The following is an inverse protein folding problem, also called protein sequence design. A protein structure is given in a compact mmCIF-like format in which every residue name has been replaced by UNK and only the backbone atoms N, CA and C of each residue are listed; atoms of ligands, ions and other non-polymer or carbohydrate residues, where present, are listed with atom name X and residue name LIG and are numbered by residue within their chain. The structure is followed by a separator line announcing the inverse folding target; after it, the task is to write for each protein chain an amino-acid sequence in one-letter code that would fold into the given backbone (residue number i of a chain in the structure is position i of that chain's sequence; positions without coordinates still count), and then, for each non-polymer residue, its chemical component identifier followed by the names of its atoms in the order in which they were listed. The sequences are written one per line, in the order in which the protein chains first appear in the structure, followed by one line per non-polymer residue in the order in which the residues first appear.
data_IF_856391188100
#
_entry.id   IF_856391188100
#
_cell.length_a   1.000
_cell.length_b   1.000
_cell.length_c   1.000
_cell.angle_alpha   90.00
_cell.angle_beta   90.00
_cell.angle_gamma   90.00
#
_symmetry.space_group_name_H-M   'P 1'
#
loop_
_entity.id
_entity.type
_entity.pdbx_description
1 polymer ?
#
# COMPACT_ATOMS: atom_id res chain seq x y z
N UNK A 1 28.06 0.63 -39.53
CA UNK A 1 26.88 0.91 -39.29
C UNK A 1 26.72 1.35 -37.75
N UNK A 2 26.88 2.37 -37.14
CA UNK A 2 26.68 2.81 -35.60
C UNK A 2 25.34 2.45 -35.72
N UNK A 3 24.86 1.59 -34.87
CA UNK A 3 23.11 1.61 -34.19
C UNK A 3 23.80 2.75 -32.71
N UNK A 4 23.40 3.76 -32.93
CA UNK A 4 23.32 4.83 -31.66
C UNK A 4 22.29 4.69 -31.00
N UNK A 5 22.10 3.34 -30.31
CA UNK A 5 21.30 3.63 -29.28
C UNK A 5 21.12 4.78 -28.54
N UNK A 6 19.57 5.77 -29.07
CA UNK A 6 19.53 6.93 -28.41
C UNK A 6 19.14 6.54 -26.80
N UNK A 7 20.19 6.89 -26.01
CA UNK A 7 19.55 6.66 -24.49
C UNK A 7 18.52 7.92 -24.00
N UNK A 8 17.41 6.87 -24.20
CA UNK A 8 16.11 7.26 -23.74
C UNK A 8 16.52 7.55 -22.03
N UNK A 9 16.92 8.03 -21.08
CA UNK A 9 16.56 7.76 -19.81
C UNK A 9 15.26 7.75 -19.32
N UNK A 10 15.07 6.22 -19.17
CA UNK A 10 13.87 5.35 -18.96
C UNK A 10 13.51 5.67 -17.06
N UNK A 11 12.43 6.68 -17.23
CA UNK A 11 11.75 6.80 -16.10
C UNK A 11 11.49 5.45 -15.15
N UNK A 12 11.91 5.74 -13.67
CA UNK A 12 11.49 5.08 -12.70
C UNK A 12 10.51 5.07 -12.04
N UNK A 13 9.58 3.92 -11.90
CA UNK A 13 8.21 4.20 -11.19
C UNK A 13 8.27 3.49 -9.88
N UNK A 14 7.15 3.09 -9.27
CA UNK A 14 7.29 2.12 -7.54
C UNK A 14 5.89 1.15 -7.82
N UNK A 15 6.84 0.10 -6.75
CA UNK A 15 5.97 -1.26 -6.81
C UNK A 15 4.45 -1.00 -6.18
N UNK A 16 3.82 -1.87 -6.05
CA UNK A 16 2.10 -1.80 -5.30
C UNK A 16 2.45 -1.47 -4.00
N UNK A 17 3.52 -2.61 -2.94
CA UNK A 17 4.02 -2.10 -2.03
C UNK A 17 4.32 -0.94 -1.97
N UNK A 18 5.07 -0.13 -2.46
CA UNK A 18 5.37 1.11 -1.93
C UNK A 18 4.00 2.09 -1.62
N UNK A 19 3.27 2.30 -3.26
CA UNK A 19 1.87 2.95 -2.80
C UNK A 19 1.00 2.59 -1.93
N UNK A 20 0.83 1.46 -1.44
CA UNK A 20 0.28 0.59 -0.17
C UNK A 20 0.43 1.35 0.85
N UNK A 21 2.17 1.27 1.18
CA UNK A 21 2.59 1.76 2.46
C UNK A 21 2.79 3.06 2.46
N UNK A 22 2.01 4.14 1.09
CA UNK A 22 1.81 5.52 1.30
C UNK A 22 0.62 5.57 1.03
N UNK A 23 -0.34 4.97 1.00
CA UNK A 23 -2.04 5.17 1.13
C UNK A 23 -2.47 4.91 2.65
N UNK A 24 -1.68 3.69 3.67
CA UNK A 24 -1.82 3.64 4.94
C UNK A 24 -1.27 4.54 6.12
N UNK A 25 -0.16 4.93 5.46
CA UNK A 25 0.44 6.25 6.24
C UNK A 25 -0.59 7.32 5.99
N UNK A 26 -1.01 8.03 4.99
CA UNK A 26 -2.10 8.67 4.41
C UNK A 26 -3.18 8.68 5.33
N UNK A 27 -3.69 7.22 5.74
CA UNK A 27 -5.46 7.32 6.13
C UNK A 27 -5.00 7.09 7.62
N UNK A 28 -4.00 6.74 8.22
CA UNK A 28 -3.53 6.64 9.63
C UNK A 28 -3.19 7.82 10.18
N UNK A 29 -2.88 8.96 8.81
CA UNK A 29 -2.03 10.44 9.58
C UNK A 29 -3.76 11.35 9.55
N UNK A 30 -5.01 10.99 8.90
CA UNK A 30 -6.22 11.36 8.61
C UNK A 30 -6.90 11.21 10.07
N UNK A 31 -6.72 9.33 10.28
CA UNK A 31 -7.29 8.77 11.78
C UNK A 31 -7.18 9.70 12.74
N UNK A 32 -5.70 9.93 13.11
CA UNK A 32 -5.02 10.66 14.42
C UNK A 32 -5.18 11.57 14.30
N UNK A 33 -6.07 12.46 13.07
CA UNK A 33 -6.23 14.18 13.25
C UNK A 33 -7.91 13.94 13.53
N UNK A 34 -8.51 13.00 14.37
CA UNK A 34 -9.88 12.82 14.05
C UNK A 34 -10.77 13.09 12.76
N UNK A 35 -10.09 13.20 11.80
CA UNK A 35 -10.79 13.18 10.73
C UNK A 35 -10.66 14.28 9.92
N UNK A 36 -9.97 15.58 10.28
CA UNK A 36 -9.49 16.87 10.40
C UNK A 36 -8.83 17.10 8.74
N UNK A 37 -9.87 17.09 7.73
CA UNK A 37 -8.94 16.79 6.75
C UNK A 37 -8.97 18.53 5.59
N UNK A 38 -9.61 19.33 6.68
CA UNK A 38 -9.37 20.58 5.95
C UNK A 38 -7.86 21.42 5.45
N UNK A 39 -6.73 20.59 6.37
CA UNK A 39 -5.49 20.58 5.72
C UNK A 39 -4.73 19.62 5.39
N UNK A 40 -4.85 18.19 5.10
CA UNK A 40 -4.57 16.76 4.27
C UNK A 40 -3.52 17.37 3.66
N UNK A 41 -2.53 16.61 3.66
CA UNK A 41 -1.19 16.67 2.71
C UNK A 41 -1.57 16.28 1.46
N UNK A 42 -1.55 17.01 0.08
CA UNK A 42 -1.52 16.49 -1.10
C UNK A 42 -0.60 15.43 -1.27
N UNK A 43 0.59 14.94 -0.34
CA UNK A 43 1.38 14.01 -0.68
C UNK A 43 1.63 13.53 0.91
N UNK A 44 2.32 12.47 0.82
CA UNK A 44 3.17 11.54 1.91
C UNK A 44 4.17 11.62 1.48
N UNK A 45 5.50 11.30 2.29
CA UNK A 45 7.31 10.63 2.52
C UNK A 45 6.59 9.61 2.98
N UNK A 46 7.39 8.35 2.35
CA UNK A 46 7.56 7.50 3.04
C UNK A 46 9.35 6.67 3.33
N UNK A 47 9.75 5.98 4.30
CA UNK A 47 10.72 5.08 4.55
C UNK A 47 11.02 4.23 3.13
N UNK A 48 12.13 3.83 2.68
CA UNK A 48 12.69 2.78 2.09
C UNK A 48 13.12 1.30 2.54
N UNK A 49 13.42 0.51 2.57
CA UNK A 49 14.51 -0.41 3.10
C UNK A 49 15.98 0.17 3.01
N UNK A 50 16.06 0.53 1.88
CA UNK A 50 17.50 1.09 1.50
C UNK A 50 18.12 1.98 2.38
N UNK A 51 17.13 2.85 3.03
CA UNK A 51 16.95 3.93 3.98
C UNK A 51 17.03 5.73 2.61
N UNK A 52 16.38 4.98 1.40
CA UNK A 52 16.07 6.35 0.88
C UNK A 52 14.76 6.78 1.20
N UNK A 53 14.17 7.91 1.22
CA UNK A 53 12.56 8.33 0.97
C UNK A 53 12.31 8.85 0.04
N UNK A 54 10.60 8.91 -0.39
CA UNK A 54 10.27 8.96 -1.28
C UNK A 54 8.57 9.37 -1.06
N UNK A 55 8.44 10.42 -1.33
CA UNK A 55 6.96 11.25 -1.69
C UNK A 55 5.83 10.48 -2.83
N UNK A 56 4.54 10.66 -2.42
CA UNK A 56 3.68 9.88 -3.05
C UNK A 56 2.47 10.92 -2.88
N UNK A 57 2.08 11.49 -4.30
CA UNK A 57 0.83 12.17 -4.54
C UNK A 57 -0.25 11.12 -4.11
N UNK A 58 -0.49 11.76 -3.13
CA UNK A 58 -2.43 11.14 -2.59
C UNK A 58 -3.23 11.38 -3.55
N UNK A 59 -3.97 10.46 -3.75
CA UNK A 59 -5.03 10.25 -4.79
C UNK A 59 -6.86 11.23 -4.51
N UNK A 60 -6.61 10.01 -3.07
CA UNK A 60 -8.39 11.00 -2.92
C UNK A 60 -7.90 9.91 -1.56
N UNK A 61 -8.95 10.72 -0.19
CA UNK A 61 -9.07 10.36 1.02
C UNK A 61 -10.31 10.70 1.47
N UNK A 62 -10.64 9.32 2.58
CA UNK A 62 -11.95 9.42 2.79
C UNK A 62 -12.00 9.27 4.59
N UNK A 63 -13.54 9.62 5.25
CA UNK A 63 -13.22 9.31 6.27
C UNK A 63 -14.80 8.69 6.65
N UNK A 64 -14.93 7.39 7.65
CA UNK A 64 -16.05 7.36 7.92
C UNK A 64 -15.90 6.46 9.18
N UNK A 65 -16.93 7.28 10.25
CA UNK A 65 -16.74 6.73 11.53
C UNK A 65 -15.56 6.13 12.35
N UNK A 66 -14.87 5.56 12.52
CA UNK A 66 -13.84 4.86 13.47
C UNK A 66 -12.59 4.17 12.20
N UNK A 67 -13.26 4.88 10.95
CA UNK A 67 -12.34 3.80 9.56
C UNK A 67 -11.62 5.42 9.31
N UNK A 68 -10.83 5.59 8.63
CA UNK A 68 -9.86 6.15 7.80
C UNK A 68 -9.56 5.50 6.34
N UNK A 69 -9.59 6.52 5.39
CA UNK A 69 -9.00 5.48 4.08
C UNK A 69 -8.49 6.81 3.25
N UNK A 70 -7.51 6.56 2.62
CA UNK A 70 -6.46 6.87 1.62
C UNK A 70 -6.07 6.12 0.51
N UNK A 71 -5.91 6.98 -0.56
CA UNK A 71 -5.36 5.77 -2.39
C UNK A 71 -4.43 6.56 -2.66
N UNK A 72 -3.67 6.10 -3.36
CA UNK A 72 -2.10 6.42 -4.25
C UNK A 72 -2.50 5.98 -5.76
N UNK A 73 -2.45 6.44 -7.08
CA UNK A 73 -2.18 5.67 -7.91
C UNK A 73 -1.35 5.43 -8.09
N UNK A 74 -1.19 4.60 -8.95
CA UNK A 74 -0.06 3.33 -8.92
C UNK A 74 1.11 3.80 -10.57
N UNK A 75 1.84 4.29 -10.23
CA UNK A 75 3.02 4.93 -11.36
C UNK A 75 4.13 3.53 -11.50
N UNK A 76 4.15 3.64 -12.16
CA UNK A 76 5.01 2.19 -12.80
C UNK A 76 6.31 2.77 -13.91
N UNK A 77 6.18 4.18 -13.87
CA UNK A 77 7.35 4.48 -14.97
C UNK A 77 7.40 4.30 -16.30
N UNK A 78 8.78 3.84 -17.26
CA UNK A 78 8.71 2.94 -18.11
C UNK A 78 8.20 1.38 -17.94
N UNK A 79 8.62 0.92 -17.03
CA UNK A 79 8.20 -0.56 -16.59
C UNK A 79 6.81 -1.30 -17.32
N UNK A 80 6.83 -2.34 -18.17
CA UNK A 80 5.37 -2.85 -18.75
C UNK A 80 4.86 -3.73 -17.66
N UNK A 81 4.61 -2.84 -16.67
CA UNK A 81 3.87 -3.68 -15.29
C UNK A 81 2.02 -3.38 -15.33
N UNK A 82 1.58 -4.40 -15.10
CA UNK A 82 -0.38 -4.57 -15.81
C UNK A 82 -0.61 -3.54 -14.50
N UNK A 83 0.10 -3.46 -13.35
CA UNK A 83 -0.56 -2.78 -12.30
C UNK A 83 -0.30 -1.47 -12.61
N UNK A 84 0.22 -0.75 -13.46
CA UNK A 84 0.57 0.78 -13.57
C UNK A 84 -0.72 1.79 -13.91
N UNK A 85 -0.85 2.45 -12.98
CA UNK A 85 -2.72 3.08 -13.26
C UNK A 85 -3.29 2.36 -12.27
N UNK A 86 -3.28 1.21 -11.77
CA UNK A 86 -4.24 1.00 -10.58
C UNK A 86 -3.92 1.78 -9.26
N UNK A 87 -5.56 2.00 -9.16
CA UNK A 87 -5.68 2.73 -7.76
C UNK A 87 -5.53 1.83 -7.27
N UNK A 88 -4.14 2.23 -5.43
CA UNK A 88 -4.32 0.95 -4.58
C UNK A 88 -4.70 1.93 -2.99
N UNK A 89 -5.30 1.19 -2.69
CA UNK A 89 -6.42 1.71 -1.49
C UNK A 89 -5.93 1.24 -0.02
N UNK A 90 -5.73 2.07 1.26
CA UNK A 90 -5.58 1.64 2.41
C UNK A 90 -6.38 2.05 3.09
N UNK A 91 -7.43 1.26 4.10
CA UNK A 91 -8.04 1.64 5.18
C UNK A 91 -7.40 1.22 6.05
N UNK A 92 -7.66 2.23 7.51
CA UNK A 92 -7.29 1.97 8.19
C UNK A 92 -7.96 2.32 9.61
N UNK A 93 -8.14 1.23 10.72
CA UNK A 93 -8.80 1.32 11.95
C UNK A 93 -8.07 1.03 13.24
N UNK A 94 -8.27 2.00 14.07
CA UNK A 94 -7.90 1.28 15.49
C UNK A 94 -8.02 0.06 16.06
N UNK A 95 -7.02 -1.01 16.47
CA UNK A 95 -7.68 -1.99 16.79
C UNK A 95 -7.93 -2.22 18.42
N UNK A 96 -8.94 -2.64 18.80
CA UNK A 96 -9.17 -2.60 20.25
C UNK A 96 -7.96 -4.13 20.59
N UNK A 97 -7.49 -3.51 22.31
CA UNK A 97 -6.12 -4.54 22.42
C UNK A 97 -6.54 -5.83 22.84
N UNK A 98 -7.88 -6.08 23.21
CA UNK A 98 -8.60 -6.77 23.38
C UNK A 98 -9.11 -8.02 22.39
N UNK A 99 -8.00 -8.32 21.47
CA UNK A 99 -7.85 -9.47 20.65
C UNK A 99 -8.06 -10.63 20.75
N UNK A 100 -9.49 -11.42 20.83
CA UNK A 100 -9.90 -12.66 20.41
C UNK A 100 -9.03 -12.97 19.54
N UNK A 101 -8.46 -14.34 19.61
CA UNK A 101 -7.84 -14.78 18.50
C UNK A 101 -6.31 -14.47 18.37
N UNK A 102 -5.34 -14.71 19.24
CA UNK A 102 -4.26 -14.43 19.60
C UNK A 102 -3.72 -14.01 18.27
N UNK A 103 -3.78 -13.16 17.51
CA UNK A 103 -2.83 -12.58 16.62
C UNK A 103 -2.53 -11.19 17.18
N UNK A 104 -1.47 -11.40 18.24
CA UNK A 104 -0.40 -9.92 18.48
C UNK A 104 0.88 -9.65 17.49
N UNK A 105 -0.13 -8.94 16.71
CA UNK A 105 1.33 -7.36 16.15
C UNK A 105 0.60 -6.35 16.24
N UNK A 106 0.87 -5.54 16.87
CA UNK A 106 0.50 -3.79 17.22
C UNK A 106 0.07 -4.03 15.25
N UNK A 107 0.36 -4.30 14.60
CA UNK A 107 -0.22 -3.94 13.11
C UNK A 107 -0.53 -5.00 12.05
N UNK A 108 -1.96 -5.38 12.43
CA UNK A 108 -2.81 -6.24 11.49
C UNK A 108 -2.73 -5.94 10.22
N UNK A 109 -2.39 -6.20 8.87
CA UNK A 109 -2.39 -6.10 7.64
C UNK A 109 -3.05 -6.87 6.72
N UNK A 110 -4.13 -6.61 6.87
CA UNK A 110 -5.50 -7.55 5.85
C UNK A 110 -5.27 -7.28 4.26
N UNK A 111 -5.45 -7.91 3.56
CA UNK A 111 -5.86 -7.88 1.82
C UNK A 111 -7.74 -8.09 1.70
N UNK A 112 -8.16 -6.87 1.14
CA UNK A 112 -9.58 -6.46 0.42
C UNK A 112 -9.74 -6.71 -0.89
N UNK A 113 -10.74 -6.36 -1.40
CA UNK A 113 -10.61 -5.83 -2.89
C UNK A 113 -9.57 -6.03 -3.79
N UNK A 114 -9.71 -7.47 -4.43
CA UNK A 114 -8.94 -7.58 -5.54
C UNK A 114 -7.23 -7.44 -5.11
N UNK A 115 -6.92 -7.52 -3.92
CA UNK A 115 -5.64 -8.50 -3.28
C UNK A 115 -6.02 -9.97 -3.56
N UNK A 116 -5.42 -10.56 -4.11
CA UNK A 116 -5.13 -12.28 -4.35
C UNK A 116 -5.02 -12.97 -3.16
N UNK A 117 -5.27 -14.11 -2.50
CA UNK A 117 -5.19 -14.74 -1.61
C UNK A 117 -3.62 -15.75 -2.24
N UNK A 118 -2.99 -16.12 -1.45
CA UNK A 118 -1.93 -17.47 -1.73
C UNK A 118 -2.43 -18.44 -1.55
N UNK A 119 -2.35 -19.51 -2.70
CA UNK A 119 -3.14 -20.47 -2.91
C UNK A 119 -2.24 -21.81 -3.46
N UNK A 120 -1.01 -21.25 -3.86
CA UNK A 120 0.09 -22.43 -4.35
C UNK A 120 1.44 -22.19 -3.08
N UNK A 121 2.16 -23.17 -2.60
CA UNK A 121 3.29 -22.54 -2.07
C UNK A 121 4.32 -22.28 -2.93
N UNK A 122 5.07 -21.20 -1.81
CA UNK A 122 6.56 -20.74 -2.99
C UNK A 122 6.27 -19.34 -3.53
N UNK A 123 5.37 -18.80 -3.01
CA UNK A 123 5.10 -17.34 -2.86
C UNK A 123 5.81 -16.66 -1.56
N UNK A 124 6.30 -15.86 -1.09
CA UNK A 124 7.00 -15.17 0.06
C UNK A 124 5.62 -15.14 1.23
N UNK A 125 5.02 -15.06 0.83
CA UNK A 125 3.61 -14.98 1.67
C UNK A 125 2.95 -16.58 2.06
N UNK A 126 2.55 -16.97 3.37
CA UNK A 126 1.97 -18.47 3.04
C UNK A 126 0.61 -18.54 2.88
N UNK A 127 0.45 -19.93 1.96
CA UNK A 127 -0.54 -20.21 1.55
C UNK A 127 -1.98 -20.00 2.78
N UNK A 128 -3.38 -19.35 2.27
CA UNK A 128 -4.63 -19.08 2.88
C UNK A 128 -3.99 -16.94 3.57
N UNK A 129 -3.06 -16.34 3.05
CA UNK A 129 -2.57 -15.16 3.78
C UNK A 129 -3.24 -14.49 2.03
N UNK A 130 -3.44 -13.10 2.33
CA UNK A 130 -2.90 -11.97 1.06
C UNK A 130 -2.12 -12.26 0.51
N UNK A 131 -1.90 -12.12 -0.55
CA UNK A 131 -0.75 -11.60 -1.27
C UNK A 131 0.33 -10.52 -1.64
N UNK A 132 0.33 -10.32 0.12
CA UNK A 132 1.33 -8.71 0.19
C UNK A 132 2.43 -9.42 0.91
N UNK A 133 3.71 -9.59 -0.02
CA UNK A 133 4.93 -10.05 0.17
C UNK A 133 5.59 -9.57 1.60
N UNK A 134 6.15 -10.12 2.14
CA UNK A 134 7.28 -9.32 3.62
C UNK A 134 7.58 -8.04 3.50
N UNK A 135 8.09 -7.40 2.63
CA UNK A 135 8.46 -6.43 2.03
C UNK A 135 7.72 -4.71 2.41
N UNK A 136 7.02 -5.50 1.26
CA UNK A 136 5.44 -4.76 1.31
C UNK A 136 5.07 -4.53 2.61
N UNK A 137 4.94 -5.73 3.54
CA UNK A 137 4.40 -5.20 5.10
C UNK A 137 5.06 -4.70 5.49
N UNK A 138 6.53 -4.88 5.74
CA UNK A 138 7.36 -4.08 6.45
C UNK A 138 7.30 -2.69 6.19
N UNK A 139 7.58 -1.96 4.38
CA UNK A 139 7.31 -0.26 4.42
C UNK A 139 5.97 0.13 4.79
N UNK A 140 4.91 -0.92 4.97
CA UNK A 140 3.64 -0.27 5.46
C UNK A 140 3.84 0.06 6.73
N UNK A 141 4.29 -0.80 7.96
CA UNK A 141 4.28 -1.11 9.10
C UNK A 141 5.21 -0.03 9.73
N UNK A 142 6.25 0.48 8.50
CA UNK A 142 7.30 1.58 9.07
C UNK A 142 6.53 3.17 8.53
N UNK A 143 6.04 3.14 7.55
CA UNK A 143 4.90 4.21 7.22
C UNK A 143 3.77 4.46 8.32
N UNK A 144 3.51 3.24 8.65
CA UNK A 144 2.22 3.99 10.00
C UNK A 144 2.85 4.23 11.19
N UNK A 145 4.28 3.41 11.54
CA UNK A 145 4.97 4.22 12.98
C UNK A 145 5.25 5.68 13.14
N UNK A 146 5.84 6.02 11.89
CA UNK A 146 5.90 7.44 11.69
C UNK A 146 4.75 8.38 12.16
N UNK A 147 3.95 7.93 12.78
CA UNK A 147 2.38 8.54 12.88
C UNK A 147 2.07 8.29 14.10
N UNK A 148 2.19 6.80 14.57
CA UNK A 148 1.00 6.30 15.60
C UNK A 148 1.97 4.83 15.94
N UNK A 149 2.29 4.44 17.54
CA UNK A 149 2.44 3.24 17.86
C UNK A 149 0.75 2.71 18.67
N UNK A 150 0.02 3.00 18.25
CA UNK A 150 -1.40 2.50 18.67
C UNK A 150 -1.53 1.24 17.57
N UNK A 151 -2.18 0.31 17.96
CA UNK A 151 -2.60 -0.66 17.28
C UNK A 151 -3.71 -0.21 16.32
N UNK A 152 -3.23 -1.02 14.97
CA UNK A 152 -3.88 -0.69 13.86
C UNK A 152 -4.38 -2.43 12.66
N UNK A 153 -5.34 -1.80 12.63
CA UNK A 153 -5.68 -2.66 11.43
C UNK A 153 -5.38 -1.65 9.84
N UNK A 154 -5.16 -2.75 9.03
CA UNK A 154 -4.76 -1.93 7.83
C UNK A 154 -5.46 -3.02 6.41
N UNK A 155 -6.20 -2.47 5.85
CA UNK A 155 -6.55 -3.50 4.87
C UNK A 155 -6.34 -2.59 3.82
N UNK A 156 -5.30 -3.14 2.97
CA UNK A 156 -4.76 -2.91 1.78
C UNK A 156 -5.84 -3.49 0.43
N UNK A 157 -6.66 -2.90 -0.50
CA UNK A 157 -6.95 -3.48 -1.62
C UNK A 157 -6.80 -2.54 -2.65
N UNK A 158 -6.84 -3.45 -4.05
CA UNK A 158 -6.57 -2.80 -5.28
C UNK A 158 -8.24 -3.12 -6.16
N UNK A 159 -9.37 -1.64 -6.28
CA UNK A 159 -10.36 -2.16 -6.72
C UNK A 159 -10.51 -2.60 -7.61
N UNK A 160 -9.53 -2.45 -8.98
CA UNK A 160 -9.69 -3.57 -10.15
C UNK A 160 -8.73 -4.60 -10.06
N UNK A 161 -8.51 -4.81 -9.20
CA UNK A 161 -7.07 -5.70 -8.96
C UNK A 161 -7.47 -7.48 -9.66
N UNK A 162 -8.72 -8.02 -9.25
CA UNK A 162 -9.38 -9.04 -10.19
C UNK A 162 -9.16 -8.91 -11.62
N UNK A 163 -9.39 -7.96 -12.25
CA UNK A 163 -9.84 -8.00 -13.71
C UNK A 163 -8.10 -7.33 -14.25
N UNK A 164 -7.41 -7.18 -13.40
CA UNK A 164 -5.70 -6.82 -14.15
C UNK A 164 -4.81 -8.39 -13.85
N UNK A 165 -5.36 -8.73 -12.91
CA UNK A 165 -4.83 -10.05 -12.58
C UNK A 165 -5.52 -11.06 -13.71
N UNK A 166 -6.63 -10.99 -14.60
CA UNK A 166 -6.80 -11.71 -15.90
C UNK A 166 -6.05 -11.44 -16.80
N UNK A 167 -5.18 -10.13 -16.78
CA UNK A 167 -4.29 -9.56 -18.24
C UNK A 167 -2.97 -10.52 -17.37
N UNK A 168 -2.63 -11.50 -16.48
CA UNK A 168 -1.32 -11.49 -16.22
C UNK A 168 -1.86 -13.25 -15.81
N UNK A 169 -1.05 -14.28 -17.19
CA UNK A 169 -1.43 -15.25 -17.29
C UNK A 169 -1.30 -16.09 -16.27
N UNK A 170 -1.89 -16.20 -14.84
CA UNK A 170 -1.57 -16.71 -14.09
C UNK A 170 -3.36 -17.17 -13.06
#
# INVERSE_FOLDING_TARGET
MKIISKNKNLRFGYTTGACAAAAAKAATMLLMKNGDSTHFPQDVEIPFPDGSRVRFKIHNTYIAHDTATASVIKDAGDDPDVTNGAEIVAEVRIQNAEGENGCCPYFCIKGGKGVGTVTKPGLPAPVGEPAINPVPRQMIKEAVREVTDDPLEITISVPNGEELAKKTLN
#
